data_IF_076522041587
#
_entry.id   IF_076522041587
#
_cell.length_a   1.000
_cell.length_b   1.000
_cell.length_c   1.000
_cell.angle_alpha   90.00
_cell.angle_beta   90.00
_cell.angle_gamma   90.00
#
_symmetry.space_group_name_H-M   'P 1'
#
loop_
_entity.id
_entity.type
_entity.pdbx_description
1 polymer ?
#
# COMPACT_ATOMS: atom_id res chain seq x y z
N UNK A 1 -1.49 -38.27 26.94
CA UNK A 1 -2.35 -38.37 26.16
C UNK A 1 -2.95 -36.73 25.73
N UNK A 2 -2.34 -35.85 24.75
CA UNK A 2 -1.83 -36.13 23.69
C UNK A 2 -0.06 -35.55 22.85
N UNK A 3 0.19 -36.06 22.19
CA UNK A 3 1.06 -35.17 21.15
C UNK A 3 0.00 -34.74 20.29
N UNK A 4 0.37 -33.26 19.77
CA UNK A 4 1.15 -32.94 18.47
C UNK A 4 0.77 -31.54 18.17
N UNK A 5 1.48 -30.75 17.07
CA UNK A 5 2.84 -30.21 17.14
C UNK A 5 3.40 -28.89 17.61
N UNK A 6 4.47 -28.61 18.04
CA UNK A 6 5.34 -27.33 18.04
C UNK A 6 5.11 -26.83 16.41
N UNK A 7 4.68 -25.50 15.86
CA UNK A 7 4.98 -24.72 15.44
C UNK A 7 6.18 -23.87 15.54
N UNK A 8 7.46 -24.90 15.63
CA UNK A 8 8.57 -24.73 16.21
C UNK A 8 9.73 -23.55 15.21
N UNK A 9 9.07 -22.17 15.41
CA UNK A 9 9.77 -21.27 14.42
C UNK A 9 10.77 -21.07 16.18
N UNK A 10 12.20 -22.09 15.74
CA UNK A 10 12.80 -21.49 17.00
C UNK A 10 13.63 -19.86 16.80
N UNK A 11 13.77 -19.44 18.27
CA UNK A 11 14.22 -18.07 17.89
C UNK A 11 15.79 -18.33 17.63
N UNK A 12 16.58 -18.56 16.17
CA UNK A 12 17.68 -17.88 15.92
C UNK A 12 17.40 -16.18 16.14
N UNK A 13 18.33 -15.81 16.87
CA UNK A 13 18.60 -14.56 17.78
C UNK A 13 18.99 -13.89 15.93
N UNK A 14 18.39 -13.82 14.68
CA UNK A 14 19.45 -13.20 13.49
C UNK A 14 19.63 -11.40 14.34
N UNK A 15 20.46 -10.55 13.60
CA UNK A 15 20.64 -9.29 13.77
C UNK A 15 19.75 -8.04 13.71
N UNK A 16 19.47 -7.46 15.10
CA UNK A 16 18.38 -6.50 14.68
C UNK A 16 17.93 -5.95 13.57
N UNK A 17 16.65 -6.56 13.63
CA UNK A 17 15.83 -6.01 12.03
C UNK A 17 15.67 -4.77 12.62
N UNK A 18 16.51 -3.71 11.35
CA UNK A 18 15.76 -2.28 11.13
C UNK A 18 14.08 -2.34 11.64
N UNK A 19 13.68 -1.32 11.52
CA UNK A 19 12.64 -0.62 11.75
C UNK A 19 11.77 -0.97 10.27
N UNK A 20 11.10 -1.67 10.31
CA UNK A 20 10.50 -2.10 8.64
C UNK A 20 10.44 -1.01 7.87
N UNK A 21 11.15 -0.71 6.73
CA UNK A 21 11.16 0.51 5.72
C UNK A 21 9.85 0.03 4.97
N UNK A 22 9.48 -1.19 4.88
CA UNK A 22 7.86 -1.97 4.26
C UNK A 22 6.86 -1.12 4.43
N UNK A 23 6.54 -0.17 4.89
CA UNK A 23 5.23 0.74 5.33
C UNK A 23 6.06 2.26 3.89
N UNK A 24 7.21 2.69 3.80
CA UNK A 24 7.60 3.61 2.76
C UNK A 24 7.38 2.67 1.71
N UNK A 25 7.60 1.07 0.93
CA UNK A 25 7.75 0.86 0.09
C UNK A 25 6.58 0.78 -0.88
N UNK A 26 5.32 0.78 -0.85
CA UNK A 26 3.85 0.80 -1.21
C UNK A 26 3.89 2.20 -1.39
N UNK A 27 3.90 3.57 -0.27
CA UNK A 27 3.42 4.96 -0.04
C UNK A 27 4.78 5.48 -0.97
N UNK A 28 5.62 5.33 -1.55
CA UNK A 28 6.72 5.59 -2.53
C UNK A 28 6.57 4.96 -3.94
N UNK A 29 6.34 3.54 -3.86
CA UNK A 29 5.90 3.53 -5.44
C UNK A 29 4.68 4.35 -5.72
N UNK A 30 3.73 4.47 -5.04
CA UNK A 30 2.15 5.52 -5.32
C UNK A 30 2.63 6.44 -5.41
N UNK A 31 3.96 7.47 -4.49
CA UNK A 31 4.31 8.70 -5.05
C UNK A 31 5.33 8.66 -5.99
N UNK A 32 5.96 8.12 -6.91
CA UNK A 32 6.63 7.65 -7.57
C UNK A 32 6.42 9.21 -8.34
N UNK A 33 7.11 10.15 -8.80
CA UNK A 33 6.18 11.08 -8.99
C UNK A 33 5.96 11.03 -10.27
N UNK A 34 5.83 10.57 -11.31
CA UNK A 34 5.36 9.87 -12.81
C UNK A 34 4.53 9.60 -12.54
N UNK A 35 3.91 8.37 -11.51
CA UNK A 35 2.27 8.09 -11.22
C UNK A 35 1.79 8.23 -10.43
N UNK A 36 1.91 9.52 -9.39
CA UNK A 36 1.06 10.43 -9.01
C UNK A 36 0.64 11.33 -9.74
N UNK A 37 1.39 11.68 -10.95
CA UNK A 37 0.90 12.80 -11.89
C UNK A 37 -0.12 12.52 -12.75
N UNK A 38 0.32 10.95 -12.84
CA UNK A 38 -1.26 10.31 -13.71
C UNK A 38 -2.30 9.72 -12.76
N UNK A 39 -2.38 9.53 -11.60
CA UNK A 39 -3.47 9.58 -10.76
C UNK A 39 -4.02 10.84 -10.40
N UNK A 40 -3.14 11.83 -10.35
CA UNK A 40 -3.75 13.17 -10.50
C UNK A 40 -4.64 13.57 -11.80
N UNK A 41 -3.95 13.49 -12.84
CA UNK A 41 -5.14 14.01 -13.89
C UNK A 41 -6.03 12.77 -14.18
N UNK A 42 -6.11 11.59 -13.91
CA UNK A 42 -7.37 10.85 -13.96
C UNK A 42 -7.92 11.66 -12.98
N UNK A 43 -8.26 11.48 -11.78
CA UNK A 43 -8.58 11.24 -10.55
C UNK A 43 -9.62 13.08 -11.12
N UNK A 44 -8.86 14.55 -11.81
CA UNK A 44 -9.54 15.74 -11.67
C UNK A 44 -10.48 15.73 -13.23
N UNK A 45 -9.93 14.45 -14.27
CA UNK A 45 -11.40 14.11 -15.26
C UNK A 45 -12.46 13.48 -14.41
N UNK A 46 -11.96 12.56 -13.53
CA UNK A 46 -13.41 11.59 -12.84
C UNK A 46 -14.01 12.91 -12.03
N UNK A 47 -13.39 13.50 -11.82
CA UNK A 47 -14.21 14.19 -10.64
C UNK A 47 -15.29 15.55 -11.49
N UNK A 48 -14.69 16.16 -12.50
CA UNK A 48 -14.90 17.11 -13.57
C UNK A 48 -15.88 16.08 -14.48
N UNK A 49 -15.71 14.93 -15.06
CA UNK A 49 -17.04 14.40 -15.12
C UNK A 49 -18.25 14.30 -14.30
N UNK A 50 -18.06 13.98 -12.89
CA UNK A 50 -19.10 13.77 -12.01
C UNK A 50 -19.56 14.72 -12.13
N UNK A 51 -19.18 16.16 -11.46
CA UNK A 51 -19.57 17.29 -11.53
C UNK A 51 -20.49 17.33 -12.73
N UNK A 52 -19.72 17.17 -13.93
CA UNK A 52 -20.69 16.96 -14.98
C UNK A 52 -22.20 16.37 -14.91
N UNK A 53 -21.67 15.87 -14.87
CA UNK A 53 -23.11 14.69 -14.73
C UNK A 53 -24.25 14.97 -13.62
N UNK A 54 -23.83 15.12 -12.34
CA UNK A 54 -24.62 15.68 -10.93
C UNK A 54 -25.33 17.46 -11.35
N UNK A 55 -24.71 18.23 -11.96
CA UNK A 55 -24.99 19.83 -12.59
C UNK A 55 -25.66 19.79 -13.74
N UNK A 56 -25.61 18.86 -14.99
CA UNK A 56 -26.02 18.72 -15.99
C UNK A 56 -27.09 17.75 -16.52
N UNK A 57 -27.43 16.98 -15.19
CA UNK A 57 -28.96 16.20 -15.11
C UNK A 57 -30.06 16.90 -14.48
#
# INVERSE_FOLDING_TARGET
MLQSPPGEQSPIEGPPVPPSDETRGCLFALSQPPLMLFLAFIGTLLVGTAVHDLYRW
#
